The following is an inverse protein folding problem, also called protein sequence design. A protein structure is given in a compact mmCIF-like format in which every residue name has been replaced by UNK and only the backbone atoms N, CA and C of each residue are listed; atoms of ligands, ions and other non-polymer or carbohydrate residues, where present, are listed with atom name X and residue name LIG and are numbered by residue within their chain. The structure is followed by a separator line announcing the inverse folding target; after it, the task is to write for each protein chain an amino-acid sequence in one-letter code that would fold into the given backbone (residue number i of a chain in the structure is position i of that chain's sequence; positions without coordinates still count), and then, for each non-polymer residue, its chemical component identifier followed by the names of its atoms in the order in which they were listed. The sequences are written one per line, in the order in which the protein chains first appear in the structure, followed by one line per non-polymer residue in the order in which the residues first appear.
data_IF_643371823004
#
_entry.id   IF_643371823004
#
_cell.length_a   1.000
_cell.length_b   1.000
_cell.length_c   1.000
_cell.angle_alpha   90.00
_cell.angle_beta   90.00
_cell.angle_gamma   90.00
#
_symmetry.space_group_name_H-M   'P 1'
#
loop_
_entity.id
_entity.type
_entity.pdbx_description
1 polymer ?
#
# COMPACT_ATOMS: atom_id res chain seq x y z
N UNK A 1 17.35 40.37 38.85
CA UNK A 1 18.09 39.97 40.24
C UNK A 1 17.67 38.62 40.46
N UNK A 2 18.40 38.34 41.13
CA UNK A 2 18.27 36.83 41.05
C UNK A 2 17.04 36.17 42.56
N UNK A 3 17.01 34.92 43.14
CA UNK A 3 16.22 33.92 42.93
C UNK A 3 15.61 33.66 44.41
N UNK A 4 14.51 32.76 44.44
CA UNK A 4 14.66 31.31 45.29
C UNK A 4 13.02 30.35 45.24
N UNK A 5 13.69 29.47 44.55
CA UNK A 5 13.69 28.14 44.84
C UNK A 5 11.96 28.06 45.45
N UNK A 6 11.06 26.79 44.51
CA UNK A 6 10.24 25.95 45.13
C UNK A 6 10.50 24.83 44.69
N UNK A 7 10.92 23.94 44.59
CA UNK A 7 11.53 22.08 44.65
C UNK A 7 10.29 21.43 45.17
N UNK A 8 9.41 20.74 44.45
CA UNK A 8 8.90 19.60 46.18
C UNK A 8 9.86 17.94 45.75
N UNK A 9 9.75 17.47 47.21
CA UNK A 9 10.59 16.70 47.87
C UNK A 9 10.65 15.59 47.16
N UNK A 10 11.95 14.85 46.50
CA UNK A 10 12.28 13.61 46.87
C UNK A 10 11.59 12.27 47.43
N UNK A 11 11.11 11.29 46.97
CA UNK A 11 10.03 9.97 48.00
C UNK A 11 11.45 9.25 47.62
N UNK A 12 12.23 9.06 49.00
CA UNK A 12 13.17 7.88 48.70
C UNK A 12 12.33 6.37 48.73
N UNK A 13 12.99 5.06 48.50
CA UNK A 13 12.41 3.88 48.87
C UNK A 13 13.10 3.73 49.97
N UNK A 14 11.83 2.42 50.98
CA UNK A 14 12.30 2.06 52.06
C UNK A 14 11.28 0.44 51.44
N UNK A 15 12.08 -0.30 51.70
CA UNK A 15 12.05 -1.78 51.69
C UNK A 15 11.25 -2.16 52.93
N UNK A 16 10.74 -3.89 52.82
CA UNK A 16 10.14 -4.75 53.57
C UNK A 16 9.28 -4.96 54.56
N UNK A 17 8.23 -6.01 53.99
CA UNK A 17 8.33 -7.39 54.27
C UNK A 17 6.67 -7.95 53.54
N UNK A 18 7.33 -9.33 53.52
CA UNK A 18 6.26 -10.12 52.86
C UNK A 18 5.23 -10.35 53.83
N UNK A 19 3.93 -10.65 53.71
CA UNK A 19 2.70 -11.47 53.94
C UNK A 19 2.80 -12.41 52.75
N UNK A 20 2.46 -13.45 53.25
CA UNK A 20 2.18 -14.75 52.39
C UNK A 20 0.59 -15.31 52.21
N UNK A 21 0.19 -15.07 51.02
CA UNK A 21 -0.95 -15.26 50.33
C UNK A 21 -1.00 -17.02 49.83
N UNK A 22 -2.02 -17.99 50.23
CA UNK A 22 -1.65 -18.88 49.83
C UNK A 22 -1.99 -19.40 48.67
N UNK A 23 -1.39 -20.49 48.16
CA UNK A 23 -1.05 -21.14 46.89
C UNK A 23 -2.11 -22.10 46.61
N UNK A 24 -3.04 -21.44 45.64
CA UNK A 24 -4.26 -22.33 44.99
C UNK A 24 -3.59 -23.17 43.76
N UNK A 25 -3.78 -24.40 44.31
CA UNK A 25 -3.33 -25.65 42.87
C UNK A 25 -4.66 -25.45 42.28
N UNK A 26 -4.33 -25.10 41.27
CA UNK A 26 -5.05 -25.45 40.10
C UNK A 26 -4.91 -26.76 39.29
N UNK A 27 -6.25 -27.49 39.10
CA UNK A 27 -5.94 -29.05 38.49
C UNK A 27 -5.22 -28.64 36.70
N UNK A 28 -4.42 -29.70 36.79
CA UNK A 28 -3.97 -29.90 35.19
C UNK A 28 -5.04 -30.02 34.47
N UNK A 29 -5.20 -29.29 33.36
CA UNK A 29 -5.89 -29.85 32.02
C UNK A 29 -6.03 -31.60 31.85
N UNK A 30 -6.82 -32.03 32.08
CA UNK A 30 -6.94 -33.63 31.07
C UNK A 30 -6.99 -33.29 29.67
N UNK A 31 -6.49 -34.22 29.31
CA UNK A 31 -6.40 -34.36 27.53
C UNK A 31 -7.64 -34.78 26.68
N UNK A 32 -7.51 -33.54 26.10
CA UNK A 32 -8.75 -33.46 24.68
C UNK A 32 -9.08 -34.43 24.52
N UNK A 33 -9.72 -35.82 24.14
CA UNK A 33 -10.50 -36.75 23.27
C UNK A 33 -10.32 -35.93 21.67
N UNK A 34 -9.08 -36.41 20.95
CA UNK A 34 -9.07 -36.32 19.63
C UNK A 34 -10.34 -37.17 18.86
N UNK A 35 -11.16 -36.01 18.11
CA UNK A 35 -12.05 -36.15 17.58
C UNK A 35 -11.70 -36.32 16.42
N UNK A 36 -11.72 -37.38 15.70
CA UNK A 36 -11.88 -38.28 14.34
C UNK A 36 -12.39 -37.75 13.25
N UNK A 37 -12.63 -36.67 12.47
CA UNK A 37 -13.25 -36.42 11.47
C UNK A 37 -12.74 -37.63 10.40
N UNK A 38 -14.05 -37.58 9.68
CA UNK A 38 -14.06 -38.65 8.70
C UNK A 38 -13.63 -38.36 7.44
N UNK A 39 -12.45 -38.62 6.59
CA UNK A 39 -12.15 -38.03 5.70
C UNK A 39 -12.52 -37.95 4.06
N UNK A 40 -12.63 -37.01 3.86
CA UNK A 40 -13.05 -36.42 2.74
C UNK A 40 -13.10 -37.99 1.42
N UNK A 41 -14.14 -38.20 0.92
CA UNK A 41 -13.87 -39.14 -0.14
C UNK A 41 -13.06 -38.67 -1.22
N UNK A 42 -12.15 -39.66 -1.72
CA UNK A 42 -11.51 -39.24 -3.06
C UNK A 42 -12.27 -39.28 -4.54
N UNK A 43 -12.53 -38.25 -5.09
CA UNK A 43 -13.28 -37.86 -6.53
C UNK A 43 -12.04 -38.70 -7.78
N UNK A 44 -12.40 -39.90 -8.23
CA UNK A 44 -11.31 -40.75 -9.35
C UNK A 44 -10.98 -40.19 -10.45
N UNK A 45 -9.71 -39.82 -10.76
CA UNK A 45 -9.00 -39.34 -11.71
C UNK A 45 -9.72 -39.63 -13.21
N UNK A 46 -10.15 -38.41 -13.47
CA UNK A 46 -10.45 -38.74 -15.46
C UNK A 46 -9.14 -38.84 -16.07
N UNK A 47 -8.64 -39.79 -16.52
CA UNK A 47 -7.82 -40.07 -17.75
C UNK A 47 -8.41 -40.07 -18.86
N UNK A 48 -8.38 -39.01 -19.88
CA UNK A 48 -8.66 -38.76 -21.06
C UNK A 48 -7.64 -38.00 -21.95
N UNK A 49 -6.63 -38.72 -22.34
CA UNK A 49 -6.45 -38.38 -23.81
C UNK A 49 -5.81 -36.82 -24.82
N UNK A 50 -4.67 -37.07 -24.69
CA UNK A 50 -3.75 -36.42 -25.67
C UNK A 50 -4.45 -36.52 -27.38
N UNK A 51 -5.00 -35.55 -27.88
CA UNK A 51 -5.46 -35.32 -29.27
C UNK A 51 -4.90 -34.59 -30.19
N UNK A 52 -3.40 -34.52 -30.27
CA UNK A 52 -3.22 -33.92 -31.43
C UNK A 52 -3.81 -33.29 -32.81
N UNK A 53 -3.90 -32.88 -32.92
CA UNK A 53 -4.74 -32.32 -34.21
C UNK A 53 -3.76 -31.35 -35.27
N UNK A 54 -2.60 -31.83 -36.28
CA UNK A 54 -2.42 -30.25 -37.22
C UNK A 54 -3.27 -30.64 -38.07
N UNK A 55 -4.24 -29.76 -38.58
CA UNK A 55 -4.96 -29.85 -39.90
C UNK A 55 -4.25 -28.83 -40.69
N UNK A 56 -3.35 -28.46 -41.41
CA UNK A 56 -3.32 -27.35 -42.47
C UNK A 56 -4.51 -27.68 -43.89
N UNK A 57 -5.31 -26.83 -44.59
CA UNK A 57 -5.37 -26.72 -45.96
C UNK A 57 -5.71 -24.90 -46.19
N UNK A 58 -4.53 -24.95 -47.33
CA UNK A 58 -4.92 -24.13 -48.22
C UNK A 58 -6.54 -24.19 -48.70
N UNK A 59 -6.73 -22.86 -49.81
CA UNK A 59 -7.34 -23.08 -51.03
C UNK A 59 -8.11 -21.64 -51.11
N UNK A 60 -7.39 -20.93 -51.49
CA UNK A 60 -7.94 -20.02 -52.91
C UNK A 60 -9.12 -18.92 -52.89
N UNK A 61 -9.25 -17.38 -53.19
CA UNK A 61 -10.00 -17.08 -54.03
C UNK A 61 -8.63 -15.94 -54.81
N UNK A 62 -8.07 -15.86 -56.12
CA UNK A 62 -7.70 -15.23 -56.57
C UNK A 62 -8.46 -14.01 -57.77
N UNK A 63 -8.36 -12.93 -57.93
CA UNK A 63 -8.54 -12.28 -59.34
C UNK A 63 -7.96 -11.27 -59.30
N UNK A 64 -6.99 -11.17 -59.86
CA UNK A 64 -6.50 -10.37 -61.39
C UNK A 64 -6.78 -8.41 -60.89
N UNK A 65 -6.16 -7.67 -60.52
CA UNK A 65 -6.02 -7.07 -62.54
C UNK A 65 -4.31 -5.91 -62.73
N UNK A 66 -3.44 -6.53 -63.26
CA UNK A 66 -2.62 -5.31 -63.43
C UNK A 66 -2.99 -4.95 -64.88
N UNK A 67 -2.22 -3.46 -64.84
CA UNK A 67 -1.56 -2.80 -66.12
C UNK A 67 -0.74 -1.73 -66.22
N UNK A 68 0.75 -1.96 -65.90
CA UNK A 68 1.29 -1.49 -67.37
C UNK A 68 1.64 -0.01 -67.61
N UNK A 69 2.79 0.71 -68.37
CA UNK A 69 4.20 0.28 -68.10
C UNK A 69 4.58 1.98 -68.54
N UNK A 70 5.55 1.99 -67.66
CA UNK A 70 7.17 1.39 -68.68
C UNK A 70 8.22 2.27 -68.04
N UNK A 71 9.64 1.92 -67.75
CA UNK A 71 10.40 2.21 -67.64
C UNK A 71 11.54 3.44 -68.70
N UNK A 72 12.34 4.60 -68.47
CA UNK A 72 13.48 4.70 -68.92
C UNK A 72 14.76 4.95 -68.03
N UNK A 73 15.69 4.49 -67.93
CA UNK A 73 16.83 4.60 -66.92
C UNK A 73 17.60 5.93 -68.08
N UNK A 74 17.91 6.80 -67.40
CA UNK A 74 19.02 7.58 -67.28
C UNK A 74 19.80 8.26 -66.35
N UNK A 75 21.05 8.69 -66.84
CA UNK A 75 22.24 9.65 -66.07
C UNK A 75 22.39 10.06 -64.65
N UNK A 76 22.89 9.82 -63.58
CA UNK A 76 23.50 11.29 -63.03
C UNK A 76 24.47 12.38 -63.98
N UNK A 77 23.62 13.83 -63.64
CA UNK A 77 24.89 14.96 -63.64
C UNK A 77 24.92 15.55 -61.73
N UNK A 78 26.01 15.95 -61.92
CA UNK A 78 26.39 16.58 -60.25
C UNK A 78 25.50 18.34 -60.73
N UNK A 79 25.22 18.66 -59.40
CA UNK A 79 25.84 20.08 -59.06
C UNK A 79 24.52 20.71 -58.45
N UNK A 80 25.50 21.49 -57.25
CA UNK A 80 24.59 22.91 -56.55
C UNK A 80 23.93 22.99 -55.34
N UNK A 81 24.62 23.05 -53.96
CA UNK A 81 23.97 23.78 -53.19
C UNK A 81 23.23 24.77 -53.08
N UNK A 82 22.20 24.92 -53.07
CA UNK A 82 20.89 26.11 -52.79
C UNK A 82 21.10 26.32 -51.13
N UNK A 83 21.79 27.22 -50.89
CA UNK A 83 21.50 27.77 -49.58
C UNK A 83 19.75 28.61 -49.54
N UNK A 84 19.16 28.38 -49.08
CA UNK A 84 17.98 29.18 -48.32
C UNK A 84 18.12 29.56 -47.36
N UNK A 85 17.83 31.25 -46.69
CA UNK A 85 17.79 31.62 -45.15
C UNK A 85 16.91 30.88 -44.45
N UNK A 86 17.35 30.27 -43.35
CA UNK A 86 15.85 30.02 -42.39
C UNK A 86 15.92 31.48 -41.71
N UNK A 87 14.59 31.97 -41.65
CA UNK A 87 13.69 33.13 -40.97
C UNK A 87 12.75 32.44 -40.31
N UNK A 88 13.02 31.92 -38.87
CA UNK A 88 12.01 31.71 -37.83
C UNK A 88 12.21 32.76 -36.88
N UNK A 89 11.04 33.43 -36.91
CA UNK A 89 11.04 34.58 -35.82
C UNK A 89 11.35 34.01 -34.69
N UNK A 90 11.90 35.09 -33.77
CA UNK A 90 12.28 35.45 -32.55
C UNK A 90 11.20 35.35 -31.32
N UNK A 91 10.86 34.29 -30.75
CA UNK A 91 9.69 34.00 -29.76
C UNK A 91 10.82 34.81 -28.61
N UNK A 92 10.59 36.29 -27.99
CA UNK A 92 11.65 36.69 -26.89
C UNK A 92 11.69 35.06 -25.81
N UNK A 93 12.81 35.59 -25.26
CA UNK A 93 13.47 35.14 -24.20
C UNK A 93 12.57 34.27 -22.81
N UNK A 94 12.18 32.83 -23.18
CA UNK A 94 11.99 32.44 -22.03
C UNK A 94 12.60 32.55 -21.26
N UNK A 95 12.00 33.00 -19.65
CA UNK A 95 12.73 32.98 -19.11
C UNK A 95 13.19 32.01 -18.31
N UNK A 96 14.45 31.95 -18.11
CA UNK A 96 15.10 30.86 -17.63
C UNK A 96 14.76 30.89 -15.96
N UNK A 97 13.78 29.89 -15.84
CA UNK A 97 13.43 29.41 -14.32
C UNK A 97 14.32 28.85 -14.05
N UNK A 98 15.08 29.83 -13.38
CA UNK A 98 16.48 29.11 -12.48
C UNK A 98 15.76 27.53 -11.79
N UNK A 99 16.39 26.94 -12.37
CA UNK A 99 16.29 25.61 -11.80
C UNK A 99 17.53 25.36 -10.58
N UNK A 100 17.48 25.92 -9.58
CA UNK A 100 18.50 26.16 -8.61
C UNK A 100 18.04 26.86 -6.99
N UNK A 101 17.25 26.29 -6.55
CA UNK A 101 17.16 26.13 -5.01
C UNK A 101 17.21 24.73 -4.41
N UNK A 102 18.25 24.45 -4.45
CA UNK A 102 17.66 22.51 -3.62
C UNK A 102 17.45 23.00 -2.30
N UNK A 103 15.99 23.22 -2.29
CA UNK A 103 15.48 22.95 -0.94
C UNK A 103 16.37 22.03 -0.22
N UNK A 104 17.42 22.16 1.03
CA UNK A 104 17.99 21.28 1.53
C UNK A 104 17.03 20.72 2.57
N UNK A 105 16.11 19.74 2.80
CA UNK A 105 15.38 19.15 3.55
C UNK A 105 16.48 18.49 4.74
N UNK A 106 16.19 19.40 5.96
CA UNK A 106 17.37 18.87 6.81
C UNK A 106 16.68 17.42 7.22
N UNK A 107 17.78 17.20 7.96
CA UNK A 107 18.03 15.71 8.41
C UNK A 107 17.02 15.72 9.56
N UNK A 108 16.26 13.86 9.96
CA UNK A 108 15.61 14.33 11.25
C UNK A 108 16.43 14.31 12.44
N UNK A 109 16.07 15.11 13.16
CA UNK A 109 16.68 15.22 14.52
C UNK A 109 16.41 13.71 15.64
N UNK A 110 17.66 13.06 16.67
CA UNK A 110 17.53 11.92 17.15
C UNK A 110 16.16 11.85 17.97
N UNK A 111 15.50 13.22 18.67
CA UNK A 111 14.14 13.36 19.18
C UNK A 111 13.23 13.23 18.50
N UNK A 112 13.43 13.29 17.09
CA UNK A 112 11.82 13.59 16.41
C UNK A 112 11.40 12.61 15.38
N UNK A 113 10.19 12.79 14.68
CA UNK A 113 9.94 11.71 14.08
C UNK A 113 8.73 12.56 13.16
N UNK A 114 9.29 12.20 11.63
CA UNK A 114 8.74 12.55 10.54
C UNK A 114 7.65 12.27 9.71
N UNK A 115 6.59 12.90 9.63
CA UNK A 115 5.42 12.23 8.81
C UNK A 115 4.97 12.92 7.46
N UNK A 116 5.32 12.49 6.15
CA UNK A 116 5.24 13.14 5.25
C UNK A 116 4.28 12.43 4.21
N UNK A 117 2.87 12.87 3.98
CA UNK A 117 1.97 12.43 3.13
C UNK A 117 2.78 12.75 1.76
N UNK A 118 3.09 11.72 0.65
CA UNK A 118 3.31 12.02 -1.08
C UNK A 118 2.58 11.63 -1.86
N UNK A 119 1.59 11.90 -1.08
CA UNK A 119 0.12 11.62 -2.08
C UNK A 119 -1.36 11.12 -1.06
N UNK A 120 -2.10 11.14 -1.54
CA UNK A 120 -3.71 11.48 -0.77
C UNK A 120 -4.11 11.90 0.31
N UNK A 121 -3.46 12.68 -0.01
CA UNK A 121 -4.08 14.27 0.80
C UNK A 121 -4.83 15.72 0.30
N UNK A 122 -6.00 16.16 -0.02
CA UNK A 122 -6.60 16.91 -0.43
C UNK A 122 -6.86 16.23 -1.82
N UNK A 123 -7.19 15.24 -1.77
CA UNK A 123 -7.31 14.43 -2.89
C UNK A 123 -7.69 12.34 -2.77
N UNK A 124 -8.47 11.91 -3.69
CA UNK A 124 -8.32 10.74 -3.68
C UNK A 124 -7.63 9.82 -4.74
N UNK A 125 -7.06 8.48 -4.00
CA UNK A 125 -6.20 8.26 -4.61
C UNK A 125 -4.88 8.51 -3.88
N UNK A 126 -3.62 7.99 -5.16
CA UNK A 126 -2.26 8.01 -4.83
C UNK A 126 -1.89 8.07 -3.12
N UNK A 127 -2.61 7.02 -2.11
CA UNK A 127 -1.80 7.18 -1.05
C UNK A 127 -0.55 6.95 -0.62
N UNK A 128 0.22 7.56 -0.05
CA UNK A 128 1.19 7.05 0.14
C UNK A 128 1.81 7.90 1.54
N UNK A 129 2.12 7.25 2.62
CA UNK A 129 2.40 8.10 3.44
C UNK A 129 3.85 7.40 4.34
N UNK A 130 5.23 8.58 4.33
CA UNK A 130 6.24 8.38 4.95
C UNK A 130 6.40 8.08 6.56
N UNK A 131 7.00 7.29 7.38
CA UNK A 131 7.46 7.93 8.63
C UNK A 131 8.73 7.67 8.89
N UNK A 132 9.26 8.71 8.95
CA UNK A 132 10.69 8.31 8.67
C UNK A 132 11.38 9.36 10.66
N UNK A 133 12.72 8.14 10.79
CA UNK A 133 13.25 8.98 12.45
C UNK A 133 14.36 8.91 11.89
N UNK A 134 15.94 9.41 12.81
CA UNK A 134 17.59 9.35 12.80
C UNK A 134 17.83 8.57 11.39
N UNK A 135 17.29 7.34 11.23
CA UNK A 135 18.01 6.58 10.72
C UNK A 135 17.02 5.65 9.79
N UNK A 136 16.31 5.80 10.17
CA UNK A 136 15.19 4.62 9.23
C UNK A 136 13.73 5.53 8.68
N UNK A 137 13.25 4.96 7.63
CA UNK A 137 12.02 4.84 6.56
C UNK A 137 11.25 3.78 6.54
N UNK A 138 9.96 4.40 7.22
CA UNK A 138 9.05 3.63 6.38
C UNK A 138 7.82 4.02 5.80
N UNK A 139 7.56 3.01 4.35
CA UNK A 139 6.65 3.42 3.45
C UNK A 139 5.07 2.97 3.90
N UNK A 140 4.27 3.78 4.18
CA UNK A 140 2.90 3.18 4.40
C UNK A 140 2.43 3.30 2.71
N UNK A 141 1.91 1.96 2.07
CA UNK A 141 0.87 2.33 0.69
C UNK A 141 1.76 2.90 -0.14
N UNK A 142 1.35 2.72 -1.94
CA UNK A 142 1.77 2.82 -2.56
C UNK A 142 0.78 2.88 -3.61
N UNK A 143 -0.36 3.73 -3.46
CA UNK A 143 -1.02 3.97 -4.38
C UNK A 143 -0.95 4.49 -5.30
N UNK A 144 -1.64 4.48 -6.47
CA UNK A 144 -1.93 5.68 -7.76
C UNK A 144 -3.30 6.76 -7.80
N UNK A 145 -3.41 7.35 -8.79
CA UNK A 145 -4.82 7.93 -8.61
C UNK A 145 -5.43 7.26 -10.60
N UNK A 146 -6.73 7.16 -10.66
CA UNK A 146 -6.84 7.28 -11.88
C UNK A 146 -7.23 8.43 -12.43
N UNK A 147 -6.89 8.62 -13.92
CA UNK A 147 -7.20 9.87 -15.01
C UNK A 147 -8.68 10.73 -14.46
N UNK A 148 -8.47 12.13 -14.35
CA UNK A 148 -9.65 12.50 -14.30
C UNK A 148 -9.51 13.79 -15.72
N UNK A 149 -10.65 14.26 -15.69
CA UNK A 149 -11.24 14.80 -17.47
C UNK A 149 -10.58 16.38 -17.48
N UNK A 150 -9.68 16.38 -16.09
CA UNK A 150 -8.29 17.55 -16.91
C UNK A 150 -7.41 16.33 -17.35
N UNK A 151 -7.19 15.86 -17.36
CA UNK A 151 -5.46 14.92 -17.67
C UNK A 151 -6.08 14.26 -18.69
N UNK A 152 -6.18 14.42 -20.18
CA UNK A 152 -6.15 13.40 -20.95
C UNK A 152 -5.28 13.09 -21.95
N UNK A 153 -5.71 11.51 -21.80
CA UNK A 153 -4.33 11.17 -23.03
C UNK A 153 -3.51 10.38 -21.04
N UNK A 154 -3.65 10.21 -20.33
CA UNK A 154 -2.87 9.74 -19.01
C UNK A 154 -3.88 8.47 -18.65
N UNK A 155 -3.76 7.32 -18.44
CA UNK A 155 -3.93 5.95 -17.49
C UNK A 155 -3.87 6.53 -16.07
N UNK A 156 -3.30 7.02 -15.62
CA UNK A 156 -2.29 6.93 -14.30
C UNK A 156 -1.98 7.95 -13.79
N UNK A 157 -1.75 8.36 -12.37
CA UNK A 157 -1.31 9.55 -11.95
C UNK A 157 -0.29 8.32 -10.49
N UNK A 158 0.62 8.95 -10.45
CA UNK A 158 1.76 8.22 -9.27
C UNK A 158 2.22 9.66 -8.29
N UNK A 159 2.31 8.91 -6.99
CA UNK A 159 3.37 9.81 -6.46
C UNK A 159 4.35 10.24 -6.71
N UNK A 160 5.11 11.31 -6.61
CA UNK A 160 6.17 11.83 -6.58
C UNK A 160 7.63 10.90 -5.35
N UNK A 161 7.96 10.23 -5.87
CA UNK A 161 8.99 9.28 -5.18
C UNK A 161 10.49 10.31 -4.97
N UNK A 162 10.80 11.10 -4.82
CA UNK A 162 12.26 11.95 -5.22
C UNK A 162 12.68 12.12 -3.80
N UNK A 163 12.15 12.48 -3.15
CA UNK A 163 12.28 12.67 -1.61
C UNK A 163 12.94 11.02 -1.09
N UNK A 164 12.40 9.70 -1.92
CA UNK A 164 12.89 8.51 -1.24
C UNK A 164 13.81 8.13 -2.15
N UNK A 165 14.14 8.52 -3.05
CA UNK A 165 15.02 8.39 -4.11
C UNK A 165 16.22 8.72 -3.81
N UNK A 166 16.47 9.81 -2.94
CA UNK A 166 17.92 10.30 -2.31
C UNK A 166 18.31 10.03 -0.94
N UNK A 167 17.06 9.13 -0.43
CA UNK A 167 16.78 8.75 0.88
C UNK A 167 17.00 7.46 0.76
N UNK A 168 16.99 6.15 -0.44
CA UNK A 168 16.92 5.12 -0.15
C UNK A 168 17.30 4.02 0.52
N UNK A 169 18.87 4.59 0.94
CA UNK A 169 19.65 3.95 2.10
C UNK A 169 19.05 3.85 3.50
N UNK A 170 17.88 4.40 3.68
CA UNK A 170 16.96 4.91 5.26
C UNK A 170 16.04 3.85 4.84
N UNK A 171 15.41 3.61 3.41
CA UNK A 171 14.54 2.52 3.40
C UNK A 171 14.54 1.43 3.92
N UNK A 172 13.70 1.13 5.08
CA UNK A 172 13.75 -0.26 5.72
C UNK A 172 12.70 -1.28 5.33
N UNK A 173 11.27 -0.75 4.94
CA UNK A 173 10.43 -1.71 4.95
C UNK A 173 9.32 -0.44 3.94
N UNK A 174 8.09 -1.38 3.32
CA UNK A 174 7.10 -0.71 2.68
C UNK A 174 6.45 -1.71 3.67
N UNK A 175 5.08 -0.72 4.30
CA UNK A 175 3.76 -1.46 5.04
C UNK A 175 3.00 -1.40 3.97
N UNK A 176 2.06 -2.09 4.00
CA UNK A 176 0.49 -2.34 3.14
C UNK A 176 -0.55 -2.46 3.70
N UNK A 177 -1.37 -1.37 3.90
CA UNK A 177 -2.77 -1.77 4.64
C UNK A 177 -3.87 -3.13 4.00
N UNK A 178 -3.71 -2.68 2.87
CA UNK A 178 -4.88 -3.11 1.92
C UNK A 178 -5.13 -3.51 0.76
N UNK A 179 -5.34 -4.45 0.10
CA UNK A 179 -4.90 -4.64 -1.81
C UNK A 179 -5.65 -3.77 -2.67
N UNK A 180 -6.81 -2.15 -2.25
CA UNK A 180 -6.94 -1.58 -3.10
C UNK A 180 -6.21 -0.82 -3.58
N UNK A 181 -6.91 -0.31 -4.91
CA UNK A 181 -5.48 0.06 -6.25
C UNK A 181 -5.18 1.71 -6.07
N UNK A 182 -5.97 2.07 -5.43
CA UNK A 182 -5.12 3.21 -4.42
C UNK A 182 -4.37 3.23 -3.34
N UNK A 183 -3.91 1.87 -2.71
CA UNK A 183 -3.07 1.45 -1.98
C UNK A 183 -1.85 0.77 -2.40
N UNK A 184 -2.28 0.25 -3.48
CA UNK A 184 -1.09 -0.84 -4.03
C UNK A 184 -0.71 -0.43 -5.94
N UNK A 185 -1.14 0.63 -6.30
CA UNK A 185 -1.23 0.44 -7.74
C UNK A 185 0.16 1.29 -8.44
N UNK A 186 0.87 2.00 -7.62
CA UNK A 186 1.72 2.82 -7.79
C UNK A 186 3.23 2.07 -7.45
N UNK A 187 3.16 1.00 -6.80
CA UNK A 187 4.20 0.18 -6.31
C UNK A 187 4.67 -0.60 -7.29
N UNK A 188 4.34 -1.32 -8.40
CA UNK A 188 5.11 -1.84 -9.94
C UNK A 188 6.23 -0.85 -10.57
N UNK A 189 5.57 0.32 -10.57
CA UNK A 189 6.03 1.77 -11.21
C UNK A 189 7.49 2.09 -10.57
N UNK A 190 7.43 2.09 -9.00
CA UNK A 190 8.54 3.08 -8.55
C UNK A 190 9.17 2.14 -7.02
N UNK A 191 9.31 0.78 -7.19
CA UNK A 191 9.63 -0.31 -5.82
C UNK A 191 11.23 -0.17 -6.71
N UNK A 192 11.36 0.14 -7.56
CA UNK A 192 13.02 -0.30 -7.92
C UNK A 192 13.82 0.95 -7.85
N UNK A 193 12.83 2.02 -7.62
CA UNK A 193 13.38 3.43 -7.44
C UNK A 193 13.81 4.07 -6.01
N UNK A 194 13.07 3.09 -5.13
CA UNK A 194 13.04 2.55 -3.35
C UNK A 194 13.70 1.71 -3.22
N UNK A 195 14.46 1.21 -4.47
CA UNK A 195 15.46 0.06 -3.57
C UNK A 195 14.25 -1.75 -3.69
N UNK A 196 13.62 -1.88 -3.58
CA UNK A 196 13.27 -2.97 -3.42
C UNK A 196 13.24 -3.53 -1.68
N UNK A 197 12.65 -2.67 -0.93
CA UNK A 197 12.67 -2.39 0.14
C UNK A 197 11.56 -4.20 0.37
N UNK A 198 11.92 -5.14 1.65
CA UNK A 198 10.80 -5.83 1.88
C UNK A 198 9.35 -5.33 2.36
N UNK A 199 8.08 -5.68 1.88
CA UNK A 199 6.90 -5.35 1.55
C UNK A 199 6.23 -6.16 3.08
N UNK A 200 5.77 -5.38 3.94
CA UNK A 200 4.54 -5.85 4.98
C UNK A 200 3.47 -5.61 4.84
N UNK A 201 2.94 -7.16 4.60
CA UNK A 201 1.38 -7.30 4.11
C UNK A 201 0.51 -8.43 4.42
N UNK A 202 -0.46 -8.63 4.59
CA UNK A 202 -1.31 -9.55 4.75
C UNK A 202 -1.57 -10.86 3.50
N UNK A 203 -2.04 -11.52 3.31
CA UNK A 203 -2.08 -12.89 2.32
C UNK A 203 -2.81 -12.14 0.80
N UNK A 204 -4.04 -11.67 1.18
CA UNK A 204 -4.21 -11.44 0.16
C UNK A 204 -3.70 -10.64 -0.58
N UNK A 205 -3.27 -9.55 0.26
CA UNK A 205 -2.72 -7.78 -0.40
C UNK A 205 -1.50 -8.50 -0.99
N UNK A 206 -0.71 -9.58 -0.94
CA UNK A 206 0.17 -9.81 -1.35
C UNK A 206 -0.18 -10.34 -2.55
N UNK A 207 -1.12 -11.64 -2.55
CA UNK A 207 -1.38 -11.70 -3.77
C UNK A 207 -2.48 -11.04 -5.10
N UNK A 208 -2.40 -10.20 -4.67
CA UNK A 208 -3.14 -9.04 -5.18
C UNK A 208 -1.76 -8.18 -6.40
N UNK A 209 -0.95 -8.02 -4.99
CA UNK A 209 0.41 -7.42 -5.38
C UNK A 209 0.96 -8.01 -6.43
N UNK A 210 1.12 -10.00 -6.56
CA UNK A 210 1.73 -11.14 -7.32
C UNK A 210 1.13 -10.76 -8.56
N UNK A 211 -0.18 -10.69 -8.69
CA UNK A 211 -1.00 -10.55 -9.83
C UNK A 211 -0.87 -9.47 -10.57
N UNK A 212 -0.26 -8.07 -9.70
CA UNK A 212 -0.40 -6.80 -10.65
C UNK A 212 1.34 -6.83 -11.38
N UNK A 213 2.31 -7.35 -10.29
CA UNK A 213 3.64 -7.23 -10.90
C UNK A 213 4.14 -8.46 -12.03
N UNK A 214 2.45 -9.44 -12.16
CA UNK A 214 2.92 -10.35 -13.85
C UNK A 214 3.56 -9.12 -14.76
N UNK A 215 2.16 -8.20 -14.67
CA UNK A 215 2.34 -7.20 -15.81
C UNK A 215 3.53 -6.51 -16.03
N UNK A 216 4.58 -6.85 -14.62
CA UNK A 216 5.86 -6.17 -14.95
C UNK A 216 6.83 -6.97 -14.79
N UNK A 217 7.23 -8.07 -15.53
CA UNK A 217 8.02 -8.85 -15.52
C UNK A 217 9.21 -8.32 -15.89
N UNK A 218 9.44 -7.26 -16.32
CA UNK A 218 11.66 -6.60 -16.03
C UNK A 218 11.19 -6.13 -14.31
N UNK A 219 10.61 -6.14 -13.55
CA UNK A 219 10.58 -5.60 -12.53
C UNK A 219 10.69 -6.84 -11.22
N UNK A 220 12.35 -7.08 -10.31
CA UNK A 220 12.64 -8.49 -9.85
C UNK A 220 11.45 -8.66 -8.76
N UNK A 221 11.04 -10.06 -8.57
CA UNK A 221 10.50 -10.46 -7.25
C UNK A 221 10.16 -9.80 -6.27
N UNK A 222 9.04 -9.28 -5.79
CA UNK A 222 9.24 -8.72 -4.09
C UNK A 222 9.41 -9.46 -3.35
N UNK A 223 10.21 -9.01 -2.02
CA UNK A 223 10.00 -9.73 -0.91
C UNK A 223 8.89 -9.27 -0.11
N UNK A 224 7.90 -9.94 0.09
CA UNK A 224 6.58 -9.95 1.24
C UNK A 224 7.04 -10.98 2.51
N UNK A 225 6.76 -9.86 3.18
CA UNK A 225 6.94 -10.41 4.85
C UNK A 225 5.27 -10.55 4.94
N UNK A 226 4.96 -11.87 5.04
CA UNK A 226 3.49 -11.76 5.72
C UNK A 226 3.19 -11.32 7.27
N UNK A 227 2.05 -10.49 7.45
CA UNK A 227 1.75 -10.30 8.82
C UNK A 227 0.46 -11.29 9.29
N UNK A 228 0.59 -12.10 10.17
CA UNK A 228 -0.62 -13.01 10.37
C UNK A 228 -1.02 -12.09 11.83
N UNK A 229 -2.27 -12.43 12.05
CA UNK A 229 -2.73 -11.70 13.62
C UNK A 229 -2.22 -10.17 13.54
N UNK A 230 -2.02 -10.22 14.76
CA UNK A 230 -1.62 -8.67 15.66
C UNK A 230 -0.66 -8.50 15.92
N UNK A 231 0.54 -9.37 15.71
CA UNK A 231 2.30 -9.69 15.94
C UNK A 231 2.62 -7.87 16.22
N UNK A 232 3.80 -8.31 16.83
CA UNK A 232 4.87 -6.91 16.52
C UNK A 232 6.30 -7.14 15.88
N UNK A 233 6.91 -6.27 14.88
CA UNK A 233 7.80 -6.91 14.59
C UNK A 233 8.63 -5.78 14.14
N UNK A 234 10.16 -5.48 14.22
CA UNK A 234 11.19 -5.02 14.53
C UNK A 234 11.71 -4.48 13.07
N UNK A 235 11.24 -3.03 12.63
CA UNK A 235 11.68 -2.32 11.18
C UNK A 235 12.97 -1.59 11.65
N UNK A 236 13.84 -2.35 11.14
CA UNK A 236 15.62 -1.17 11.88
C UNK A 236 15.05 -1.12 13.40
N UNK A 237 15.03 0.36 13.72
CA UNK A 237 14.96 0.07 15.21
C UNK A 237 13.71 0.69 15.42
N UNK A 238 12.50 0.54 14.78
CA UNK A 238 10.88 0.79 15.40
C UNK A 238 10.47 -0.43 15.11
N UNK A 239 9.78 -0.16 16.44
CA UNK A 239 8.76 -1.46 16.74
C UNK A 239 7.39 -1.16 15.99
N UNK A 240 7.05 -2.13 15.45
CA UNK A 240 5.74 -1.79 13.93
C UNK A 240 4.72 -3.13 15.02
N UNK A 241 3.72 -2.45 14.93
CA UNK A 241 2.63 -3.74 15.30
C UNK A 241 1.23 -3.78 14.44
N UNK A 242 0.42 -4.59 14.10
CA UNK A 242 -0.77 -4.53 13.43
C UNK A 242 -1.95 -4.86 14.02
N UNK A 243 -3.35 -4.41 13.44
CA UNK A 243 -4.36 -4.93 14.07
C UNK A 243 -5.06 -4.94 12.99
N UNK A 244 -6.41 -5.79 13.30
CA UNK A 244 -7.36 -5.85 12.07
C UNK A 244 -8.29 -4.92 11.83
N UNK A 245 -8.95 -4.58 10.57
CA UNK A 245 -9.39 -3.52 10.23
C UNK A 245 -10.56 -3.64 9.66
N UNK A 246 -11.89 -3.45 9.65
CA UNK A 246 -13.18 -3.81 9.00
C UNK A 246 -12.84 -2.41 7.84
N UNK A 247 -13.18 -3.50 6.44
CA UNK A 247 -13.16 -2.36 4.90
C UNK A 247 -13.94 -2.99 3.75
N UNK A 248 -13.91 -2.64 3.50
CA UNK A 248 -14.64 -3.58 1.58
C UNK A 248 -13.66 -4.49 1.20
N UNK A 249 -12.98 -4.23 1.60
CA UNK A 249 -11.60 -5.64 1.13
C UNK A 249 -11.09 -6.45 2.53
N UNK A 250 -11.34 -7.85 2.35
CA UNK A 250 -11.24 -8.87 3.59
C UNK A 250 -9.47 -8.56 3.87
N UNK A 251 -8.74 -9.62 4.27
CA UNK A 251 -7.50 -8.81 4.96
C UNK A 251 -6.89 -7.67 5.29
N UNK A 252 -7.57 -6.50 5.46
CA UNK A 252 -7.54 -5.08 5.67
C UNK A 252 -6.49 -4.92 7.03
N UNK A 253 -5.54 -3.88 7.42
CA UNK A 253 -5.17 -3.77 8.50
C UNK A 253 -4.42 -2.58 8.65
N UNK A 254 -4.70 -1.97 10.00
CA UNK A 254 -3.98 -0.86 10.37
C UNK A 254 -2.77 -1.33 10.83
N UNK A 255 -1.92 0.05 10.83
CA UNK A 255 -0.54 0.00 11.74
C UNK A 255 -0.49 0.93 12.91
N UNK A 256 0.35 0.17 14.15
CA UNK A 256 1.10 0.74 15.05
C UNK A 256 2.54 0.98 15.34
N UNK A 257 2.89 2.27 14.82
CA UNK A 257 4.22 3.13 15.23
C UNK A 257 4.71 3.02 16.34
N UNK A 258 5.33 2.10 17.29
CA UNK A 258 5.67 2.65 18.73
C UNK A 258 6.89 3.17 18.94
N UNK A 259 6.73 4.68 19.16
CA UNK A 259 7.92 5.58 19.87
C UNK A 259 7.90 6.08 21.22
N UNK A 260 9.20 6.64 21.50
CA UNK A 260 9.20 6.67 23.09
C UNK A 260 7.98 7.75 23.36
N UNK A 261 7.29 8.17 22.40
CA UNK A 261 6.04 9.36 23.10
C UNK A 261 4.78 8.96 23.04
N UNK A 262 4.87 7.70 22.50
CA UNK A 262 3.35 7.32 22.46
C UNK A 262 3.02 6.78 20.87
N UNK A 263 2.34 6.13 20.71
CA UNK A 263 1.99 5.12 19.68
C UNK A 263 1.61 6.57 18.37
N UNK A 264 2.12 6.13 16.96
CA UNK A 264 1.51 6.65 15.79
C UNK A 264 1.05 5.85 14.86
N UNK A 265 -0.62 5.89 15.10
CA UNK A 265 -1.51 4.62 14.29
C UNK A 265 -2.05 5.32 12.78
N UNK A 266 -2.58 3.94 12.25
CA UNK A 266 -3.19 4.46 10.92
C UNK A 266 -3.91 2.89 10.55
N UNK A 267 -5.35 3.17 10.78
CA UNK A 267 -5.74 2.02 9.95
C UNK A 267 -6.33 1.67 8.86
N UNK A 268 -5.20 2.95 7.93
CA UNK A 268 -5.63 2.88 6.44
C UNK A 268 -7.56 3.37 5.74
N UNK A 269 -7.75 2.89 5.17
CA UNK A 269 -9.36 3.01 5.18
C UNK A 269 -9.99 1.95 5.26
N UNK A 270 -11.18 2.42 6.48
CA UNK A 270 -11.95 1.52 7.48
C UNK A 270 -13.68 1.95 7.63
N UNK A 271 -13.82 0.98 7.49
CA UNK A 271 -15.39 1.25 8.28
C UNK A 271 -15.75 0.35 9.51
N UNK A 272 -16.72 1.57 10.60
CA UNK A 272 -16.79 0.31 11.49
C UNK A 272 -17.92 -0.19 11.23
N UNK A 273 -17.90 -1.63 11.66
CA UNK A 273 -19.28 -2.43 11.90
C UNK A 273 -19.82 -1.95 13.08
N UNK A 274 -21.21 -2.77 12.58
CA UNK A 274 -22.05 -2.34 14.02
C UNK A 274 -23.39 -2.76 13.56
N UNK A 275 -24.40 -3.12 15.01
CA UNK A 275 -25.47 -3.21 14.60
C UNK A 275 -26.46 -1.99 15.39
N UNK A 276 -26.98 -1.53 15.18
CA UNK A 276 -28.18 -0.31 15.38
C UNK A 276 -27.08 0.87 15.89
N UNK A 277 -26.02 1.45 15.63
CA UNK A 277 -25.12 2.02 15.75
C UNK A 277 -24.14 1.96 16.74
N UNK A 278 -24.06 0.20 17.93
CA UNK A 278 -23.26 -0.37 18.18
C UNK A 278 -22.33 -0.97 17.40
N UNK A 279 -20.75 -1.23 17.98
CA UNK A 279 -20.05 -2.07 17.39
C UNK A 279 -20.12 -2.84 17.83
N UNK A 280 -19.66 -4.18 16.56
CA UNK A 280 -19.72 -5.81 16.87
C UNK A 280 -18.69 -6.37 18.05
N UNK A 281 -18.78 -7.38 18.76
CA UNK A 281 -17.55 -8.16 19.13
C UNK A 281 -16.55 -8.05 18.40
N UNK A 282 -16.65 -7.98 17.38
CA UNK A 282 -15.32 -8.30 16.11
C UNK A 282 -14.64 -7.13 15.73
N UNK A 283 -15.96 -5.94 15.62
CA UNK A 283 -15.07 -4.57 15.83
C UNK A 283 -14.67 -4.02 17.06
N UNK A 284 -15.02 -4.53 18.36
CA UNK A 284 -14.32 -4.17 19.42
C UNK A 284 -13.28 -4.62 19.74
N UNK A 285 -13.53 -6.06 19.82
CA UNK A 285 -11.80 -6.57 19.48
C UNK A 285 -10.88 -6.24 18.97
N UNK A 286 -10.98 -6.02 17.37
CA UNK A 286 -9.63 -5.44 16.78
C UNK A 286 -9.24 -4.06 17.29
N UNK A 287 -9.79 -2.99 17.88
CA UNK A 287 -9.88 -1.82 18.65
C UNK A 287 -8.95 -2.33 19.91
N UNK A 288 -8.87 -2.99 20.61
CA UNK A 288 -8.73 -3.77 21.80
C UNK A 288 -7.28 -3.31 22.47
N UNK A 289 -6.81 -3.70 21.52
CA UNK A 289 -5.45 -3.38 21.40
C UNK A 289 -4.87 -1.65 22.05
N UNK A 290 -5.96 -0.92 21.88
CA UNK A 290 -5.38 0.23 22.32
C UNK A 290 -5.93 0.99 23.83
N UNK A 291 -6.39 -0.37 24.31
CA UNK A 291 -6.35 0.00 26.32
C UNK A 291 -5.45 0.27 26.97
N UNK A 292 -5.34 1.38 27.57
CA UNK A 292 -4.66 1.66 28.41
C UNK A 292 -3.61 2.38 27.67
N UNK A 293 -3.76 2.60 26.29
CA UNK A 293 -2.38 2.97 25.49
C UNK A 293 -2.50 4.54 25.29
N UNK A 294 -0.97 4.83 25.29
CA UNK A 294 -0.94 6.16 25.13
C UNK A 294 -0.53 6.42 23.55
N UNK A 295 -1.90 6.99 23.07
CA UNK A 295 -1.59 7.49 21.18
C UNK A 295 -1.68 8.80 21.42
N UNK A 296 -0.47 8.59 20.66
CA UNK A 296 -0.01 9.77 20.28
C UNK A 296 -0.81 10.95 19.36
N UNK A 297 -0.56 9.98 18.22
CA UNK A 297 -0.85 10.58 17.16
C UNK A 297 -2.21 9.56 16.00
N UNK A 298 -3.54 9.74 15.57
CA UNK A 298 -3.84 8.74 14.58
C UNK A 298 -3.49 9.43 13.05
N UNK A 299 -3.99 8.62 12.06
CA UNK A 299 -3.87 9.10 10.94
C UNK A 299 -5.06 8.60 10.36
N UNK A 300 -6.22 9.07 10.59
CA UNK A 300 -7.34 8.80 10.08
C UNK A 300 -7.78 9.10 9.05
N UNK A 301 -8.81 8.16 7.74
CA UNK A 301 -9.28 8.26 6.50
C UNK A 301 -10.12 9.33 6.54
N UNK A 302 -10.25 10.02 5.42
CA UNK A 302 -11.31 11.66 5.77
C UNK A 302 -12.57 11.10 4.29
N UNK A 303 -12.69 10.00 3.45
CA UNK A 303 -13.56 9.99 2.60
C UNK A 303 -14.85 9.99 2.70
N UNK A 304 -15.26 9.67 3.92
CA UNK A 304 -16.88 9.71 4.23
C UNK A 304 -17.04 10.91 4.95
N UNK A 305 -16.44 11.84 5.40
CA UNK A 305 -16.59 12.44 6.49
C UNK A 305 -17.75 13.37 6.53
N UNK A 306 -18.00 13.59 5.45
CA UNK A 306 -19.27 14.92 4.64
C UNK A 306 -20.23 14.00 5.29
N UNK A 307 -20.60 12.72 5.40
CA UNK A 307 -21.84 11.95 5.69
C UNK A 307 -21.83 11.76 6.65
N UNK A 308 -22.90 12.08 7.47
CA UNK A 308 -23.24 11.80 9.04
C UNK A 308 -23.86 10.30 9.47
N UNK A 309 -23.65 10.33 10.44
CA UNK A 309 -24.24 8.81 10.98
C UNK A 309 -23.62 7.62 10.62
N UNK A 310 -24.15 6.49 10.32
CA UNK A 310 -23.24 5.08 10.45
C UNK A 310 -23.18 4.70 8.74
N UNK A 311 -22.66 3.65 8.27
CA UNK A 311 -22.35 3.40 6.86
C UNK A 311 -23.52 2.34 7.13
N UNK A 312 -24.08 1.85 6.19
CA UNK A 312 -24.79 0.82 6.53
C UNK A 312 -24.60 -0.96 6.54
N UNK A 313 -24.97 -1.45 7.84
CA UNK A 313 -24.11 -2.96 7.68
C UNK A 313 -24.05 -3.44 7.15
N UNK A 314 -23.00 -4.39 6.70
CA UNK A 314 -23.13 -5.89 5.16
C UNK A 314 -24.21 -6.81 5.46
N UNK A 315 -24.50 -7.35 6.84
CA UNK A 315 -25.75 -7.67 7.03
C UNK A 315 -27.01 -7.56 6.19
N UNK A 316 -26.90 -6.11 6.44
CA UNK A 316 -28.80 -5.71 5.93
C UNK A 316 -28.41 -5.89 4.44
N UNK A 317 -27.00 -5.60 3.74
CA UNK A 317 -26.59 -5.80 2.22
C UNK A 317 -27.33 -7.20 1.92
N UNK A 318 -26.53 -8.11 2.84
CA UNK A 318 -26.95 -9.47 2.36
C UNK A 318 -28.53 -9.81 2.39
N UNK A 319 -28.98 -9.29 3.12
CA UNK A 319 -30.57 -9.85 2.99
C UNK A 319 -31.10 -9.35 2.06
N UNK A 320 -31.35 -7.95 1.70
CA UNK A 320 -31.93 -7.31 0.79
C UNK A 320 -31.28 -8.42 -0.45
N UNK A 321 -29.98 -8.71 -0.83
CA UNK A 321 -29.66 -9.19 -1.95
C UNK A 321 -30.09 -10.32 -1.86
N UNK A 322 -30.25 -11.23 -1.11
CA UNK A 322 -31.07 -12.66 -0.78
C UNK A 322 -32.18 -12.68 -1.36
N UNK A 323 -32.93 -11.64 -1.00
CA UNK A 323 -34.63 -11.34 -1.05
C UNK A 323 -34.39 -11.18 -2.34
N UNK A 324 -33.88 -9.99 -3.30
CA UNK A 324 -33.73 -10.05 -5.00
C UNK A 324 -33.44 -11.34 -5.95
N UNK A 325 -32.95 -11.59 -5.38
CA UNK A 325 -32.14 -13.36 -5.73
C UNK A 325 -33.59 -14.38 -5.97
N UNK A 326 -34.25 -14.48 -4.89
CA UNK A 326 -35.45 -14.80 -4.45
C UNK A 326 -36.46 -14.55 -5.38
N UNK A 327 -36.79 -13.48 -5.54
CA UNK A 327 -38.00 -12.58 -6.50
C UNK A 327 -37.85 -13.07 -8.22
#
# INVERSE_FOLDING_TARGET
MNPNNNRPPSRVYHGGLKKNLPIQNNPTPAPRAVSTAPAPHRAPALVTRRHDNKLNMSDTFSSNAAGELTGIKMKKPGAKRFNMPRNRPNIGSASQIKHGVKHNIPDVAPDTFRIIPLGGVEEIGMNMTVFENEHDIIIIDAGFKFKEEATPGIDYILPNTKYLEERKHKIRAMIVTHGHLDHIGALPYIIEKLGMPPIYTRNLTSLMLKKRQAEFPHVPDLDFKIIEGNEGVMIGQTSVKFYGVTHSIPDSMGIIIDTPYGWITTPGDFKLDHIDGKPTDEEEENYKVFDGKNVLLLLGESTNIENPGFSTPESVVHDNLAEIVKS
#
